data_IF_641861248821
#
_entry.id   IF_641861248821
#
_cell.length_a   1.000
_cell.length_b   1.000
_cell.length_c   1.000
_cell.angle_alpha   90.00
_cell.angle_beta   90.00
_cell.angle_gamma   90.00
#
_symmetry.space_group_name_H-M   'P 1'
#
loop_
_entity.id
_entity.type
_entity.pdbx_description
1 polymer ?
#
# COMPACT_ATOMS: atom_id res chain seq x y z
N UNK A 1 -21.52 21.05 -11.70
CA UNK A 1 -20.29 20.49 -12.01
C UNK A 1 -19.74 19.40 -11.79
N UNK A 2 -18.18 18.70 -12.77
CA UNK A 2 -18.41 17.51 -12.14
C UNK A 2 -16.79 17.77 -11.65
N UNK A 3 -16.56 16.34 -10.82
CA UNK A 3 -14.96 16.31 -10.20
C UNK A 3 -14.98 14.70 -10.34
N UNK A 4 -13.33 14.84 -10.99
CA UNK A 4 -12.78 13.72 -11.40
C UNK A 4 -11.42 13.61 -10.08
N UNK A 5 -11.66 12.16 -9.48
CA UNK A 5 -10.64 12.02 -8.36
C UNK A 5 -10.03 10.35 -9.34
N UNK A 6 -8.65 11.12 -9.27
CA UNK A 6 -7.61 10.10 -9.34
C UNK A 6 -7.19 9.63 -8.31
N UNK A 7 -7.01 8.49 -8.28
CA UNK A 7 -6.43 7.81 -6.82
C UNK A 7 -5.49 6.52 -7.51
N UNK A 8 -5.03 6.23 -6.22
CA UNK A 8 -3.76 4.88 -6.32
C UNK A 8 -4.68 3.57 -6.23
N UNK A 9 -4.44 2.97 -7.79
CA UNK A 9 -5.13 1.99 -8.14
C UNK A 9 -5.02 0.66 -7.39
N UNK A 10 -5.36 -0.25 -7.20
CA UNK A 10 -5.43 -1.60 -7.04
C UNK A 10 -4.94 -1.57 -5.15
N UNK A 11 -5.29 -0.24 -4.82
CA UNK A 11 -4.50 0.31 -3.03
C UNK A 11 -6.17 0.37 -2.36
N UNK A 12 -5.95 -0.34 -1.44
CA UNK A 12 -7.21 0.08 -0.17
C UNK A 12 -7.30 1.38 0.40
N UNK A 13 -6.03 1.82 0.87
CA UNK A 13 -5.90 3.42 0.98
C UNK A 13 -6.35 4.33 0.11
N UNK A 14 -5.60 3.95 -1.43
CA UNK A 14 -6.52 4.68 -2.27
C UNK A 14 -7.84 4.84 -2.78
N UNK A 15 -8.38 3.28 -2.06
CA UNK A 15 -10.19 3.85 -3.17
C UNK A 15 -11.10 4.43 -1.49
N UNK A 16 -10.36 3.95 -0.24
CA UNK A 16 -10.82 4.73 0.59
C UNK A 16 -10.43 6.07 1.13
N UNK A 17 -9.14 6.75 0.35
CA UNK A 17 -8.62 8.35 0.25
C UNK A 17 -9.61 8.86 -0.88
N UNK A 18 -10.29 7.89 -1.71
CA UNK A 18 -11.47 8.92 -2.94
C UNK A 18 -12.73 8.66 -2.39
N UNK A 19 -12.98 7.74 -1.14
CA UNK A 19 -14.66 7.53 -0.63
C UNK A 19 -14.04 8.80 0.24
N UNK A 20 -13.83 9.16 1.30
CA UNK A 20 -13.29 10.18 2.00
C UNK A 20 -13.32 11.71 1.55
N UNK A 21 -12.38 11.68 0.12
CA UNK A 21 -12.42 12.52 -0.16
C UNK A 21 -13.96 13.29 -0.96
N UNK A 22 -14.49 12.60 -1.29
CA UNK A 22 -16.03 12.29 -2.24
C UNK A 22 -16.92 13.35 -0.93
N UNK A 23 -16.58 12.35 0.36
CA UNK A 23 -17.37 12.93 1.11
C UNK A 23 -17.65 13.95 1.62
N UNK A 24 -15.97 14.18 1.91
CA UNK A 24 -15.46 15.57 2.39
C UNK A 24 -16.02 16.89 1.12
N UNK A 25 -15.36 16.69 0.14
CA UNK A 25 -15.59 17.33 -0.65
C UNK A 25 -17.26 17.89 -1.09
N UNK A 26 -18.45 16.70 -0.73
CA UNK A 26 -19.50 16.75 -1.05
C UNK A 26 -20.43 18.05 -0.21
N UNK A 27 -19.84 17.55 1.55
CA UNK A 27 -20.67 18.01 2.41
C UNK A 27 -19.91 19.51 2.55
N UNK A 28 -18.93 19.84 2.72
CA UNK A 28 -17.86 20.80 2.87
C UNK A 28 -17.70 21.61 1.67
N UNK A 29 -17.50 21.60 0.41
CA UNK A 29 -17.31 22.18 -0.52
C UNK A 29 -18.23 22.79 -1.20
N UNK A 30 -19.28 21.44 -1.90
CA UNK A 30 -20.59 21.08 -1.98
C UNK A 30 -21.01 21.79 -3.84
N UNK A 31 -19.30 21.70 -4.56
CA UNK A 31 -19.08 22.64 -5.82
C UNK A 31 -19.20 21.37 -6.95
N UNK A 32 -19.75 19.89 -6.58
CA UNK A 32 -19.68 18.88 -7.26
C UNK A 32 -20.94 18.59 -7.16
N UNK A 33 -21.70 18.04 -8.37
CA UNK A 33 -23.01 17.48 -8.82
C UNK A 33 -22.73 15.45 -8.95
N UNK A 34 -22.04 15.44 -9.32
CA UNK A 34 -21.04 14.05 -10.19
C UNK A 34 -19.34 14.25 -9.65
N UNK A 35 -19.34 12.41 -9.47
CA UNK A 35 -18.04 12.06 -9.57
C UNK A 35 -17.59 11.30 -10.35
N UNK A 36 -16.52 11.30 -10.61
CA UNK A 36 -15.67 9.99 -11.94
C UNK A 36 -14.36 9.93 -11.26
N UNK A 37 -14.22 8.75 -11.05
CA UNK A 37 -13.22 7.47 -10.49
C UNK A 37 -12.05 7.44 -11.61
N UNK A 38 -10.89 7.83 -11.35
CA UNK A 38 -9.96 7.28 -12.32
C UNK A 38 -8.60 6.68 -11.71
N UNK A 39 -8.69 5.49 -12.06
CA UNK A 39 -7.49 4.85 -10.95
C UNK A 39 -5.93 4.71 -11.69
N UNK A 40 -5.02 5.30 -11.03
CA UNK A 40 -3.64 5.46 -11.45
C UNK A 40 -2.52 4.31 -10.60
N UNK A 41 -1.91 4.11 -11.77
CA UNK A 41 -0.88 3.33 -11.67
C UNK A 41 0.57 3.51 -11.85
N UNK A 42 1.44 3.13 -11.16
CA UNK A 42 2.93 3.46 -10.84
C UNK A 42 3.49 2.78 -12.19
N UNK A 43 3.95 3.56 -13.09
CA UNK A 43 4.29 2.98 -14.73
C UNK A 43 5.58 3.64 -15.01
N UNK A 44 6.44 3.07 -15.64
CA UNK A 44 7.60 3.89 -16.29
C UNK A 44 7.56 5.30 -17.15
N UNK A 45 7.65 6.21 -17.15
CA UNK A 45 7.59 7.53 -17.47
C UNK A 45 6.66 8.53 -17.51
N UNK A 46 5.53 9.31 -18.35
CA UNK A 46 4.71 10.41 -18.03
C UNK A 46 3.55 9.85 -16.88
N UNK A 47 3.38 9.57 -15.60
CA UNK A 47 2.34 9.31 -15.01
C UNK A 47 0.41 9.80 -14.83
N UNK A 48 0.58 11.42 -15.86
CA UNK A 48 -0.54 11.98 -16.24
C UNK A 48 -0.16 12.39 -17.76
N UNK A 49 -1.48 12.29 -18.37
CA UNK A 49 -2.16 12.75 -19.62
C UNK A 49 -2.83 14.07 -19.15
N UNK A 50 -2.58 15.07 -20.11
CA UNK A 50 -3.35 16.60 -19.63
C UNK A 50 -4.59 15.79 -20.43
N UNK A 51 -4.52 15.51 -21.15
CA UNK A 51 -6.14 14.73 -21.45
C UNK A 51 -6.94 14.11 -20.66
N UNK A 52 -6.64 13.75 -19.47
CA UNK A 52 -7.04 13.14 -18.63
C UNK A 52 -7.96 14.07 -17.72
N UNK A 53 -7.33 14.96 -17.77
CA UNK A 53 -8.14 16.59 -16.46
C UNK A 53 -9.42 16.80 -17.02
N UNK A 54 -10.32 17.20 -16.49
CA UNK A 54 -11.17 17.99 -16.70
C UNK A 54 -11.30 19.29 -16.94
N UNK A 55 -11.39 20.31 -18.29
CA UNK A 55 -11.37 21.98 -18.24
C UNK A 55 -11.96 22.52 -17.87
N UNK A 56 -13.53 22.04 -17.83
CA UNK A 56 -14.82 22.51 -17.22
C UNK A 56 -15.15 22.02 -15.83
N UNK A 57 -14.23 21.74 -15.20
CA UNK A 57 -14.35 20.84 -14.07
C UNK A 57 -13.26 20.72 -12.77
N UNK A 58 -13.67 20.08 -11.78
CA UNK A 58 -12.62 19.88 -10.79
C UNK A 58 -11.77 18.30 -10.75
N UNK A 59 -10.50 18.53 -10.67
CA UNK A 59 -9.75 17.36 -10.93
C UNK A 59 -9.08 17.10 -9.11
N UNK A 60 -9.25 16.14 -8.49
CA UNK A 60 -8.55 16.02 -7.16
C UNK A 60 -7.71 14.43 -7.49
N UNK A 61 -6.19 14.88 -6.57
CA UNK A 61 -5.65 13.32 -7.30
C UNK A 61 -5.84 13.47 -5.16
N UNK A 62 -5.23 11.83 -5.57
CA UNK A 62 -5.51 11.21 -3.56
C UNK A 62 -4.71 10.13 -3.61
N UNK A 63 -3.83 10.20 -2.57
CA UNK A 63 -2.99 8.76 -2.42
C UNK A 63 -2.34 8.62 -3.60
N UNK A 64 -1.79 9.54 -4.49
CA UNK A 64 -1.12 9.39 -5.84
C UNK A 64 0.26 10.35 -5.73
N UNK A 65 0.56 10.59 -6.71
CA UNK A 65 2.21 11.42 -7.15
C UNK A 65 1.85 13.12 -7.16
N UNK A 66 2.39 14.11 -6.97
CA UNK A 66 1.90 14.95 -7.83
C UNK A 66 1.85 15.73 -8.69
N UNK A 67 1.30 16.46 -9.56
CA UNK A 67 0.86 16.84 -11.08
C UNK A 67 0.57 18.30 -10.79
N UNK A 68 1.76 18.88 -11.33
CA UNK A 68 2.25 20.32 -11.88
C UNK A 68 0.91 20.87 -12.69
N UNK A 69 0.31 20.18 -13.19
CA UNK A 69 -1.06 20.61 -14.15
C UNK A 69 -1.57 21.90 -13.43
N UNK A 70 -1.96 22.67 -13.99
CA UNK A 70 -2.74 24.18 -13.81
C UNK A 70 -4.01 23.89 -13.29
N UNK A 71 -4.88 22.49 -14.04
CA UNK A 71 -5.67 21.67 -13.97
C UNK A 71 -6.32 20.88 -12.65
N UNK A 72 -5.40 20.83 -12.11
CA UNK A 72 -5.70 20.11 -10.64
C UNK A 72 -6.11 20.90 -9.66
N UNK A 73 -7.11 20.66 -9.13
CA UNK A 73 -7.72 21.65 -8.13
C UNK A 73 -7.61 21.06 -6.67
N UNK A 74 -7.55 19.62 -6.48
CA UNK A 74 -7.42 19.17 -5.46
C UNK A 74 -5.87 18.35 -5.28
N UNK A 75 -5.13 18.51 -4.40
CA UNK A 75 -4.09 17.10 -4.05
C UNK A 75 -4.17 16.81 -2.54
N UNK A 76 -4.03 15.44 -2.46
CA UNK A 76 -3.54 15.01 -0.87
C UNK A 76 -2.99 14.03 -0.98
N UNK A 77 -1.56 13.51 -0.20
CA UNK A 77 -0.48 12.68 -0.76
C UNK A 77 0.29 12.65 0.64
N UNK A 78 0.53 12.02 1.27
CA UNK A 78 1.51 11.12 2.20
C UNK A 78 2.88 10.76 2.14
N UNK A 79 3.09 9.73 1.08
CA UNK A 79 4.36 9.40 0.59
C UNK A 79 5.68 10.23 0.30
N UNK A 80 6.47 9.84 1.13
CA UNK A 80 8.34 10.24 0.90
C UNK A 80 8.47 10.90 -0.75
N UNK A 81 7.64 9.70 -1.82
CA UNK A 81 8.22 9.82 -3.09
C UNK A 81 7.05 10.71 -3.79
N UNK A 82 6.46 11.45 -3.51
CA UNK A 82 5.40 12.35 -3.58
C UNK A 82 5.76 12.95 -4.87
N UNK A 83 6.81 13.79 -5.00
CA UNK A 83 7.16 14.53 -6.08
C UNK A 83 7.91 13.34 -7.29
N UNK A 84 7.85 13.56 -8.40
CA UNK A 84 8.63 12.90 -9.18
C UNK A 84 10.54 14.05 -9.72
N UNK A 85 10.65 15.26 -9.28
CA UNK A 85 11.34 15.81 -9.40
C UNK A 85 11.39 17.13 -8.33
N UNK A 86 12.67 17.63 -8.43
CA UNK A 86 12.95 18.77 -7.17
C UNK A 86 11.91 20.11 -8.09
N UNK A 87 11.64 20.14 -9.28
CA UNK A 87 10.80 21.08 -9.92
C UNK A 87 9.12 21.13 -9.21
N UNK A 88 9.13 19.67 -9.14
CA UNK A 88 7.12 19.46 -8.89
C UNK A 88 7.13 19.68 -7.25
N UNK A 89 8.31 19.33 -6.36
CA UNK A 89 8.20 19.78 -4.87
C UNK A 89 8.54 21.70 -4.53
N UNK A 90 9.14 22.08 -5.61
CA UNK A 90 9.34 23.67 -5.51
C UNK A 90 8.16 24.16 -6.30
N UNK A 91 7.52 23.81 -7.37
CA UNK A 91 6.38 24.30 -7.91
C UNK A 91 4.95 23.98 -6.41
N UNK A 92 5.29 22.72 -6.15
CA UNK A 92 4.32 22.74 -4.58
C UNK A 92 4.42 23.93 -3.58
N UNK A 93 5.85 24.11 -3.29
CA UNK A 93 6.16 24.82 -1.76
C UNK A 93 5.45 26.43 -2.42
N UNK A 94 5.51 26.81 -3.53
CA UNK A 94 5.65 28.39 -4.04
C UNK A 94 3.65 28.68 -4.51
N UNK A 95 3.23 27.36 -4.09
CA UNK A 95 1.87 27.65 -4.17
C UNK A 95 1.36 27.65 -2.98
N UNK A 96 2.11 27.02 -1.70
CA UNK A 96 1.17 27.53 -0.24
C UNK A 96 1.72 28.25 0.15
N UNK A 97 2.99 29.60 0.06
CA UNK A 97 2.74 30.53 0.31
C UNK A 97 3.31 32.10 -0.53
N UNK A 98 2.38 33.00 -0.28
CA UNK A 98 2.68 34.54 -1.02
C UNK A 98 4.17 35.16 -0.73
N UNK A 99 4.63 35.90 -1.60
CA UNK A 99 5.87 36.40 -1.18
C UNK A 99 5.42 37.27 -0.25
N UNK A 100 4.68 37.74 0.11
CA UNK A 100 4.61 38.52 1.71
C UNK A 100 4.34 37.79 2.51
N UNK A 101 4.14 36.40 2.93
CA UNK A 101 4.08 35.31 3.88
C UNK A 101 2.50 34.93 4.58
N UNK A 102 1.83 35.34 3.19
CA UNK A 102 0.04 34.82 3.54
C UNK A 102 0.18 33.48 2.92
N UNK A 103 -1.16 33.13 3.04
CA UNK A 103 -1.19 31.46 2.49
C UNK A 103 -1.36 31.72 1.32
N UNK A 104 -0.87 31.32 0.05
CA UNK A 104 -0.92 30.73 -1.38
C UNK A 104 -1.96 30.26 -1.62
N UNK A 105 -2.30 30.69 -3.23
CA UNK A 105 -3.53 30.24 -3.75
C UNK A 105 -3.72 28.67 -3.64
N UNK A 106 -2.64 27.32 -3.36
CA UNK A 106 -3.16 26.50 -3.02
C UNK A 106 -2.90 25.79 -1.87
N UNK A 107 -2.92 26.88 -0.87
CA UNK A 107 -2.65 26.52 0.47
C UNK A 107 -4.28 25.47 1.51
N UNK A 108 -4.91 26.03 1.09
CA UNK A 108 -6.18 25.33 1.44
C UNK A 108 -6.95 24.37 0.03
N UNK A 109 -5.42 23.53 -0.79
CA UNK A 109 -6.75 22.98 -1.80
C UNK A 109 -5.16 22.17 -2.11
N UNK A 110 -3.80 21.73 -1.90
CA UNK A 110 -3.27 21.29 -2.01
C UNK A 110 -2.05 20.82 -0.63
N UNK A 111 -2.02 19.44 -0.01
CA UNK A 111 -2.26 19.05 1.21
C UNK A 111 -1.34 17.98 1.05
N UNK A 112 -0.03 17.99 1.87
CA UNK A 112 1.03 17.18 1.60
C UNK A 112 1.77 16.82 3.08
N UNK A 113 1.46 15.81 3.58
CA UNK A 113 2.56 15.41 5.36
C UNK A 113 3.09 14.25 5.28
N UNK A 114 4.15 13.33 5.14
CA UNK A 114 4.71 11.96 4.94
C UNK A 114 4.66 11.86 6.43
N UNK A 115 4.23 11.95 7.85
CA UNK A 115 4.24 11.56 9.05
C UNK A 115 3.17 10.97 9.13
N UNK A 116 1.80 10.99 8.22
CA UNK A 116 0.27 10.60 8.42
C UNK A 116 0.54 9.06 7.72
N UNK A 117 0.40 7.97 8.41
CA UNK A 117 0.21 6.47 8.00
C UNK A 117 -0.23 6.34 6.55
N UNK A 118 -1.86 6.93 6.78
CA UNK A 118 -2.09 6.67 4.92
C UNK A 118 -2.92 7.74 4.58
N UNK A 119 -3.20 8.03 3.40
CA UNK A 119 -3.63 9.42 2.72
C UNK A 119 -5.31 10.04 3.59
N UNK A 120 -5.64 8.51 3.38
CA UNK A 120 -7.08 8.46 4.17
C UNK A 120 -7.53 9.19 5.31
N UNK A 121 -5.69 8.60 6.26
CA UNK A 121 -6.32 9.32 8.00
C UNK A 121 -5.88 11.11 7.45
N UNK A 122 -4.99 11.40 6.30
CA UNK A 122 -4.80 12.61 6.39
C UNK A 122 -5.30 13.63 5.68
N UNK A 123 -6.64 12.72 4.64
CA UNK A 123 -7.68 13.91 4.70
C UNK A 123 -8.66 14.05 5.40
N UNK A 124 -8.79 12.92 6.19
CA UNK A 124 -9.50 13.00 7.63
C UNK A 124 -9.35 14.37 8.37
N UNK A 125 -7.95 14.47 8.36
CA UNK A 125 -7.52 15.17 9.47
C UNK A 125 -7.72 16.71 8.73
N UNK A 126 -7.10 16.40 7.40
CA UNK A 126 -7.68 18.18 7.16
C UNK A 126 -9.00 18.98 6.82
N UNK A 127 -10.06 17.39 6.44
CA UNK A 127 -11.63 18.19 6.75
C UNK A 127 -11.81 18.07 7.81
N UNK A 128 -11.26 17.11 8.76
CA UNK A 128 -12.26 18.24 10.34
C UNK A 128 -11.43 19.53 10.60
N UNK A 129 -9.96 19.43 10.79
CA UNK A 129 -9.61 20.75 11.10
C UNK A 129 -9.50 21.84 10.83
N UNK A 130 -9.65 21.83 9.55
CA UNK A 130 -9.79 23.19 8.26
C UNK A 130 -11.08 23.32 7.62
N UNK A 131 -12.03 22.49 7.55
CA UNK A 131 -13.04 22.35 7.35
C UNK A 131 -14.36 22.04 7.93
N UNK A 132 -13.97 21.63 9.30
CA UNK A 132 -15.02 21.32 10.28
C UNK A 132 -16.05 20.23 9.78
N UNK A 133 -15.71 19.20 8.78
CA UNK A 133 -16.06 17.73 9.03
C UNK A 133 -16.36 17.03 10.06
N UNK A 134 -17.99 16.46 10.22
CA UNK A 134 -17.09 15.70 11.21
C UNK A 134 -17.15 14.28 10.75
N UNK A 135 -15.95 13.57 11.09
CA UNK A 135 -15.52 12.21 10.94
C UNK A 135 -15.63 11.27 11.66
N UNK A 136 -16.70 11.27 12.62
CA UNK A 136 -16.98 10.45 13.65
C UNK A 136 -17.60 8.92 12.77
N UNK A 137 -18.63 9.14 11.51
CA UNK A 137 -18.80 8.43 11.11
C UNK A 137 -18.23 7.34 10.19
N UNK A 138 -16.91 8.07 9.65
CA UNK A 138 -15.77 7.18 8.96
C UNK A 138 -14.75 6.75 9.96
N UNK A 139 -14.47 7.08 11.39
CA UNK A 139 -13.62 6.13 12.18
C UNK A 139 -13.00 4.85 11.89
N UNK A 140 -14.26 4.02 11.53
CA UNK A 140 -14.15 2.78 10.87
C UNK A 140 -12.82 2.79 9.71
N UNK A 141 -13.40 3.23 8.81
CA UNK A 141 -12.84 3.34 7.13
C UNK A 141 -11.27 3.69 7.55
N UNK A 142 -11.02 5.28 8.54
CA UNK A 142 -9.67 5.59 8.85
C UNK A 142 -8.91 4.94 9.08
N UNK A 143 -9.81 4.47 10.09
CA UNK A 143 -8.64 3.06 11.55
C UNK A 143 -8.06 2.39 10.69
N UNK A 144 -8.99 1.48 9.37
CA UNK A 144 -8.61 0.23 9.35
C UNK A 144 -7.44 0.78 7.64
N UNK A 145 -7.55 1.61 6.99
CA UNK A 145 -6.83 2.61 6.25
C UNK A 145 -5.32 2.70 6.83
N UNK A 146 -5.01 3.11 8.16
CA UNK A 146 -4.45 3.20 8.82
C UNK A 146 -3.26 1.78 9.32
N UNK A 147 -4.29 0.98 9.31
CA UNK A 147 -3.75 -0.69 9.88
C UNK A 147 -2.89 -1.16 9.01
N UNK A 148 -4.02 -1.47 7.15
CA UNK A 148 -3.64 -1.84 6.04
C UNK A 148 -1.86 -1.46 5.31
N UNK A 149 -2.24 0.28 5.28
CA UNK A 149 -1.29 0.80 5.09
C UNK A 149 0.04 0.93 5.46
N UNK A 150 0.19 1.14 6.82
CA UNK A 150 1.44 1.18 7.66
C UNK A 150 1.24 -0.20 8.11
N UNK A 151 0.72 -1.63 7.61
CA UNK A 151 0.64 -2.97 8.02
C UNK A 151 1.03 -2.75 9.45
N UNK A 152 0.25 -1.86 10.61
CA UNK A 152 0.02 -1.85 11.61
C UNK A 152 -0.65 -3.18 12.38
N UNK A 153 -1.55 -4.45 11.94
CA UNK A 153 -1.74 -5.46 12.22
C UNK A 153 -1.21 -5.46 13.35
N UNK A 154 -1.97 -6.17 14.26
CA UNK A 154 -2.29 -6.51 16.03
C UNK A 154 -1.15 -7.79 15.85
N UNK A 155 -0.98 -8.80 14.97
CA UNK A 155 -0.72 -9.51 14.78
C UNK A 155 -0.33 -10.34 13.51
N UNK A 156 0.51 -11.46 13.41
CA UNK A 156 0.22 -12.47 12.00
C UNK A 156 -0.45 -12.63 11.84
N UNK A 157 -1.06 -13.36 12.98
CA UNK A 157 -2.90 -13.56 13.08
C UNK A 157 -3.94 -13.03 12.43
N UNK A 158 -4.01 -12.24 12.96
CA UNK A 158 -4.65 -11.26 12.09
C UNK A 158 -4.64 -10.46 10.84
N UNK A 159 -3.27 -10.69 11.05
CA UNK A 159 -2.40 -10.39 8.88
C UNK A 159 -3.10 -11.56 8.12
N UNK A 160 -2.95 -12.72 8.33
CA UNK A 160 -3.16 -13.80 7.55
C UNK A 160 -4.56 -14.41 7.35
N UNK A 161 -5.28 -14.59 8.66
CA UNK A 161 -6.58 -15.07 8.78
C UNK A 161 -7.68 -14.23 8.56
N UNK A 162 -7.36 -12.86 8.38
CA UNK A 162 -8.59 -12.08 7.66
C UNK A 162 -9.53 -11.59 8.42
N UNK A 163 -10.15 -12.17 9.24
CA UNK A 163 -11.50 -11.93 10.11
C UNK A 163 -12.43 -11.16 10.11
N UNK A 164 -11.14 -9.40 9.93
CA UNK A 164 -12.10 -8.33 9.25
C UNK A 164 -12.37 -8.13 8.28
N UNK A 165 -13.62 -7.42 8.02
CA UNK A 165 -14.52 -6.72 6.83
C UNK A 165 -13.27 -6.12 5.85
N UNK A 166 -12.15 -5.49 6.41
CA UNK A 166 -11.47 -4.30 5.69
C UNK A 166 -10.04 -5.56 5.07
N UNK A 167 -9.69 -6.40 6.19
CA UNK A 167 -8.68 -7.44 5.22
C UNK A 167 -9.55 -8.03 3.86
N UNK A 168 -10.68 -8.42 4.06
CA UNK A 168 -10.97 -9.46 2.98
C UNK A 168 -11.15 -7.76 1.23
N UNK A 169 -12.22 -6.93 2.45
CA UNK A 169 -12.11 -5.74 0.95
C UNK A 169 -10.91 -5.60 0.39
N UNK A 170 -9.72 -5.51 0.99
CA UNK A 170 -8.42 -5.40 0.69
C UNK A 170 -7.56 -6.12 0.06
N UNK A 171 -8.14 -7.62 0.16
CA UNK A 171 -7.63 -8.54 -0.87
C UNK A 171 -8.62 -8.31 -1.72
N UNK A 172 -9.58 -7.71 -1.74
CA UNK A 172 -10.76 -8.21 -3.26
C UNK A 172 -10.07 -6.93 -4.58
N UNK A 173 -9.99 -5.51 -3.43
CA UNK A 173 -9.51 -4.23 -4.15
C UNK A 173 -7.87 -4.64 -4.81
N UNK A 174 -6.65 -4.87 -4.06
CA UNK A 174 -5.63 -5.20 -4.42
C UNK A 174 -5.77 -6.32 -5.09
N UNK A 175 -6.32 -7.40 -5.83
CA UNK A 175 -6.54 -8.37 -6.79
C UNK A 175 -7.46 -8.11 -7.58
N UNK A 176 -7.76 -6.82 -8.07
CA UNK A 176 -8.58 -6.20 -8.73
C UNK A 176 -7.84 -6.52 -10.07
N UNK A 177 -8.68 -6.96 -11.07
CA UNK A 177 -8.49 -7.16 -12.43
C UNK A 177 -8.06 -5.73 -13.03
N UNK A 178 -9.25 -5.19 -13.08
CA UNK A 178 -9.78 -4.01 -13.70
C UNK A 178 -10.19 -2.45 -12.68
N UNK A 179 -9.55 -1.41 -13.63
CA UNK A 179 -9.95 -0.44 -12.29
C UNK A 179 -11.13 -0.20 -12.39
N UNK A 180 -12.44 -0.49 -13.03
CA UNK A 180 -13.74 -0.05 -12.77
C UNK A 180 -14.19 -1.16 -11.87
N UNK A 181 -13.55 -2.39 -11.38
CA UNK A 181 -13.93 -2.84 -10.33
C UNK A 181 -13.29 -2.33 -9.10
N UNK A 182 -12.62 -1.35 -8.82
CA UNK A 182 -11.87 -0.78 -7.74
C UNK A 182 -12.97 0.41 -7.81
N UNK A 183 -13.60 1.31 -9.07
CA UNK A 183 -14.31 2.06 -8.89
C UNK A 183 -15.49 1.87 -8.37
N UNK A 184 -15.88 0.11 -8.23
CA UNK A 184 -17.55 -0.07 -7.71
C UNK A 184 -17.48 0.73 -6.55
N UNK A 185 -15.98 0.00 -5.57
CA UNK A 185 -15.97 -0.32 -4.39
C UNK A 185 -16.42 1.61 -3.62
N UNK A 186 -15.61 2.44 -4.53
CA UNK A 186 -15.50 3.88 -4.21
C UNK A 186 -17.03 4.68 -2.93
N UNK A 187 -17.95 4.45 -4.51
CA UNK A 187 -19.04 5.19 -3.37
C UNK A 187 -19.56 4.82 -2.52
N UNK A 188 -19.64 3.17 -2.30
CA UNK A 188 -19.73 2.21 -1.24
C UNK A 188 -19.17 2.14 0.25
N UNK A 189 -18.08 2.56 -0.30
CA UNK A 189 -17.13 2.98 0.98
C UNK A 189 -17.77 4.45 1.39
N UNK A 190 -17.77 5.61 0.83
CA UNK A 190 -18.56 6.52 1.00
C UNK A 190 -19.36 6.64 1.58
N UNK A 191 -20.38 6.17 1.74
CA UNK A 191 -21.85 5.90 2.64
C UNK A 191 -21.93 4.33 3.67
N UNK A 192 -21.24 3.38 3.32
CA UNK A 192 -21.94 2.45 4.10
C UNK A 192 -20.38 1.99 4.92
N UNK A 193 -20.90 1.07 5.98
CA UNK A 193 -19.82 0.64 7.04
C UNK A 193 -19.15 -0.56 6.06
N UNK A 194 -18.01 -0.73 6.64
CA UNK A 194 -17.29 -1.71 5.63
C UNK A 194 -18.31 -3.00 5.59
N UNK A 195 -18.36 -3.75 6.59
CA UNK A 195 -19.34 -4.89 6.50
C UNK A 195 -20.32 -5.37 5.73
N UNK A 196 -20.77 -3.79 5.75
CA UNK A 196 -22.26 -3.64 4.51
C UNK A 196 -21.20 -3.89 2.82
N UNK A 197 -20.59 -3.04 3.23
CA UNK A 197 -19.20 -3.05 1.81
C UNK A 197 -19.14 -4.49 1.10
N UNK A 198 -19.01 -5.36 2.33
CA UNK A 198 -18.22 -6.65 2.67
C UNK A 198 -19.83 -7.46 1.81
N UNK A 199 -20.99 -7.47 2.30
CA UNK A 199 -22.26 -8.02 1.82
C UNK A 199 -22.42 -7.68 0.68
N UNK A 200 -21.99 -6.88 0.03
CA UNK A 200 -22.51 -6.64 -1.46
C UNK A 200 -22.23 -8.14 -2.65
N UNK A 201 -23.59 -8.51 -2.72
CA UNK A 201 -23.01 -9.60 -3.87
C UNK A 201 -22.06 -9.89 -4.75
N UNK A 202 -21.54 -9.00 -5.21
CA UNK A 202 -20.85 -8.99 -6.22
C UNK A 202 -19.24 -9.15 -5.59
N UNK A 203 -19.27 -8.54 -4.49
CA UNK A 203 -17.63 -8.97 -3.38
C UNK A 203 -18.14 -10.09 -3.14
N UNK A 204 -19.29 -10.99 -2.54
CA UNK A 204 -19.18 -12.25 -2.06
C UNK A 204 -18.59 -12.92 -3.28
N UNK A 205 -18.98 -12.82 -4.66
CA UNK A 205 -18.99 -13.90 -5.57
C UNK A 205 -16.79 -13.74 -5.95
N UNK A 206 -16.56 -12.72 -5.24
CA UNK A 206 -14.90 -12.61 -5.80
C UNK A 206 -14.12 -13.40 -4.46
N UNK A 207 -14.84 -12.66 -3.31
CA UNK A 207 -14.28 -13.05 -2.11
C UNK A 207 -13.93 -15.19 -2.02
N UNK A 208 -14.67 -15.96 -2.03
CA UNK A 208 -14.36 -17.47 -2.38
C UNK A 208 -13.33 -17.63 -2.67
N UNK A 209 -13.17 -17.98 -4.27
CA UNK A 209 -11.77 -18.28 -4.88
C UNK A 209 -10.63 -17.02 -4.18
N UNK A 210 -11.10 -16.13 -4.18
CA UNK A 210 -9.69 -15.57 -3.32
C UNK A 210 -9.39 -16.21 -1.60
N UNK A 211 -9.99 -16.38 -1.23
CA UNK A 211 -9.70 -16.65 -0.17
C UNK A 211 -9.54 -18.14 -0.17
N UNK A 212 -9.72 -19.58 -1.38
CA UNK A 212 -9.29 -20.50 -1.22
C UNK A 212 -7.89 -20.18 -1.55
N UNK A 213 -7.64 -19.12 -2.74
CA UNK A 213 -6.41 -19.01 -3.26
C UNK A 213 -5.20 -18.92 -1.49
N UNK A 214 -5.80 -18.47 -0.97
CA UNK A 214 -4.99 -17.54 -0.22
C UNK A 214 -4.47 -18.54 0.72
N UNK A 215 -5.53 -19.79 1.49
CA UNK A 215 -5.72 -20.74 2.18
C UNK A 215 -4.31 -22.23 1.41
N UNK A 216 -4.74 -21.95 0.03
CA UNK A 216 -3.70 -22.62 -0.80
C UNK A 216 -2.42 -21.95 -0.84
N UNK A 217 -2.11 -20.96 -0.43
CA UNK A 217 -0.64 -20.60 -0.41
C UNK A 217 0.03 -20.20 1.02
N UNK A 218 -1.40 -20.88 1.99
CA UNK A 218 -0.42 -20.94 3.18
C UNK A 218 -0.29 -22.26 3.56
N UNK A 219 -1.21 -23.21 3.04
CA UNK A 219 -0.43 -24.55 3.02
C UNK A 219 0.86 -25.12 1.90
N UNK A 220 0.72 -24.51 0.94
CA UNK A 220 1.98 -24.44 0.34
C UNK A 220 3.26 -24.27 1.41
N UNK A 221 3.27 -22.68 1.82
CA UNK A 221 4.22 -21.99 2.49
C UNK A 221 4.84 -22.74 3.73
N UNK A 222 3.57 -23.85 4.41
CA UNK A 222 3.58 -24.51 5.76
C UNK A 222 4.39 -25.63 5.26
N UNK A 223 3.86 -26.49 4.06
CA UNK A 223 4.28 -27.49 3.50
C UNK A 223 6.18 -27.01 3.30
N UNK A 224 7.24 -25.87 3.25
CA UNK A 224 8.07 -25.55 2.47
C UNK A 224 9.08 -25.11 3.84
N UNK A 225 8.26 -24.27 4.53
CA UNK A 225 8.78 -23.27 5.78
C UNK A 225 9.57 -24.10 6.56
N UNK A 226 10.58 -23.61 6.99
CA UNK A 226 11.15 -23.99 8.17
C UNK A 226 12.36 -22.97 8.72
N UNK A 227 11.81 -23.21 10.48
CA UNK A 227 12.83 -21.61 10.65
C UNK A 227 13.81 -22.39 11.87
N UNK A 228 15.18 -21.72 10.96
CA UNK A 228 16.03 -22.00 11.99
C UNK A 228 16.86 -20.74 12.56
N UNK A 229 17.72 -20.81 14.06
CA UNK A 229 18.39 -20.09 14.32
C UNK A 229 17.68 -18.25 13.94
N UNK A 230 16.50 -18.47 14.35
CA UNK A 230 15.30 -17.28 14.11
C UNK A 230 15.49 -16.70 13.00
N UNK A 231 15.26 -17.43 11.63
CA UNK A 231 15.43 -17.28 10.17
C UNK A 231 14.33 -18.20 9.42
N UNK A 232 13.36 -18.06 9.09
CA UNK A 232 12.27 -18.72 8.53
C UNK A 232 12.88 -18.49 6.73
N UNK A 233 12.61 -19.69 6.07
CA UNK A 233 13.37 -19.63 4.91
C UNK A 233 12.18 -21.00 4.51
N UNK A 234 11.86 -20.60 2.52
CA UNK A 234 11.13 -21.56 2.26
C UNK A 234 11.42 -21.30 0.45
N UNK A 235 11.40 -22.35 -0.18
CA UNK A 235 11.20 -22.18 -1.51
C UNK A 235 9.97 -22.69 -2.26
N UNK A 236 9.31 -21.56 -2.76
CA UNK A 236 7.79 -22.16 -3.73
C UNK A 236 8.13 -22.09 -5.17
N UNK A 237 9.57 -22.35 -5.66
CA UNK A 237 9.27 -21.98 -7.36
C UNK A 237 8.95 -23.07 -8.07
N UNK A 238 8.80 -24.27 -7.91
CA UNK A 238 7.68 -25.51 -8.71
C UNK A 238 6.45 -25.01 -8.49
N UNK A 239 5.64 -23.72 -8.32
CA UNK A 239 4.41 -23.91 -7.42
C UNK A 239 4.77 -22.48 -8.06
N UNK A 240 4.40 -22.15 -9.40
CA UNK A 240 4.74 -20.69 -9.61
C UNK A 240 2.89 -19.94 -9.19
N UNK A 241 3.34 -18.56 -8.95
CA UNK A 241 2.39 -18.33 -8.10
C UNK A 241 2.85 -16.41 -8.37
N UNK A 242 1.53 -15.52 -8.61
CA UNK A 242 1.70 -14.20 -8.61
C UNK A 242 1.73 -13.67 -7.73
N UNK A 243 2.07 -14.19 -6.31
CA UNK A 243 1.83 -13.49 -5.27
C UNK A 243 1.19 -14.03 -3.63
N UNK A 244 1.61 -13.90 -2.73
CA UNK A 244 1.32 -14.78 -1.87
C UNK A 244 1.31 -13.50 -0.28
N UNK A 245 0.49 -13.56 1.13
CA UNK A 245 0.50 -13.10 1.80
C UNK A 245 1.78 -12.77 2.67
N UNK A 246 2.70 -12.05 2.68
CA UNK A 246 3.81 -11.47 3.36
C UNK A 246 3.93 -11.91 4.64
N UNK A 247 2.88 -11.94 5.53
CA UNK A 247 2.75 -11.88 6.96
C UNK A 247 2.72 -14.04 6.65
N UNK A 248 2.63 -14.49 5.75
CA UNK A 248 2.10 -16.10 6.04
C UNK A 248 3.62 -16.74 7.00
N UNK A 249 4.83 -16.32 6.65
CA UNK A 249 5.59 -17.13 7.40
C UNK A 249 5.73 -16.88 8.56
N UNK A 250 5.59 -15.50 8.99
CA UNK A 250 5.67 -15.03 10.77
C UNK A 250 4.32 -16.04 11.56
N UNK A 251 2.89 -15.95 10.61
CA UNK A 251 2.01 -16.97 11.36
C UNK A 251 2.34 -18.19 10.99
N UNK A 252 3.03 -19.13 10.47
CA UNK A 252 3.62 -20.14 10.90
C UNK A 252 4.99 -20.40 11.82
N UNK A 253 5.57 -19.24 12.09
CA UNK A 253 6.84 -19.27 12.39
C UNK A 253 7.10 -18.12 13.83
N UNK A 254 6.19 -17.67 14.64
CA UNK A 254 5.98 -16.79 15.29
C UNK A 254 7.70 -16.47 15.51
N UNK A 255 8.62 -16.85 16.38
CA UNK A 255 9.74 -17.36 16.96
C UNK A 255 10.98 -16.57 15.77
N UNK A 256 10.50 -16.66 14.50
CA UNK A 256 11.63 -15.97 13.23
C UNK A 256 11.26 -14.45 13.43
N UNK A 257 12.68 -13.89 13.84
CA UNK A 257 12.86 -12.81 13.38
C UNK A 257 13.02 -12.36 11.68
N UNK A 258 13.35 -13.23 10.78
CA UNK A 258 14.01 -12.96 9.68
C UNK A 258 13.23 -13.91 8.78
N UNK A 259 13.06 -13.41 7.59
CA UNK A 259 11.85 -14.37 6.73
C UNK A 259 12.79 -14.09 5.22
N UNK A 260 12.98 -14.89 4.73
CA UNK A 260 13.83 -15.74 3.33
C UNK A 260 12.97 -16.35 2.14
N UNK A 261 12.10 -15.61 1.62
CA UNK A 261 11.48 -16.31 0.71
C UNK A 261 11.44 -16.72 -0.70
N UNK A 262 11.53 -17.50 -1.52
CA UNK A 262 11.80 -17.93 -3.03
C UNK A 262 10.75 -18.27 -3.83
N UNK A 263 10.05 -17.41 -4.32
CA UNK A 263 9.01 -17.44 -5.41
C UNK A 263 9.25 -17.21 -6.44
N UNK A 264 7.75 -17.98 -7.57
CA UNK A 264 8.15 -17.33 -8.91
C UNK A 264 6.87 -17.07 -9.12
N UNK A 265 7.18 -16.11 -10.25
CA UNK A 265 5.80 -15.74 -11.10
C UNK A 265 5.90 -15.87 -12.49
N UNK A 266 4.58 -15.31 -13.76
CA UNK A 266 4.76 -15.58 -14.86
C UNK A 266 6.36 -15.04 -15.40
N UNK A 267 6.85 -13.79 -14.65
CA UNK A 267 7.70 -12.93 -15.50
C UNK A 267 9.03 -12.89 -14.69
N UNK A 268 9.27 -13.31 -13.53
CA UNK A 268 10.75 -13.17 -12.48
C UNK A 268 10.30 -14.17 -11.17
N UNK A 269 11.79 -14.65 -11.22
CA UNK A 269 12.30 -15.28 -9.92
C UNK A 269 12.21 -14.16 -9.02
N UNK A 270 11.93 -14.49 -7.76
CA UNK A 270 11.69 -13.15 -6.39
C UNK A 270 12.07 -13.62 -5.52
N UNK A 271 13.16 -13.16 -4.66
CA UNK A 271 13.59 -13.17 -3.60
C UNK A 271 13.51 -12.45 -2.68
N UNK A 272 12.14 -13.02 -1.56
CA UNK A 272 11.13 -11.91 -0.35
C UNK A 272 12.48 -11.78 0.55
N UNK A 273 12.90 -10.50 1.08
CA UNK A 273 13.72 -10.72 2.47
C UNK A 273 12.47 -10.01 3.63
N UNK A 274 12.64 -10.17 4.55
CA UNK A 274 11.51 -9.49 5.70
C UNK A 274 12.11 -9.52 7.01
N UNK A 275 12.00 -8.65 7.92
CA UNK A 275 11.62 -8.61 9.23
C UNK A 275 10.18 -8.69 10.22
N UNK A 276 10.20 -9.56 11.06
CA UNK A 276 9.32 -9.80 11.36
C UNK A 276 8.61 -8.66 12.10
N UNK A 277 7.06 -8.31 11.97
CA UNK A 277 7.33 -6.76 12.74
C UNK A 277 6.40 -6.96 14.04
N UNK A 278 6.53 -8.49 14.40
CA UNK A 278 5.80 -8.56 15.97
C UNK A 278 7.14 -8.94 16.70
N UNK A 279 8.81 -9.28 16.21
CA UNK A 279 9.73 -9.32 16.98
C UNK A 279 9.85 -8.57 18.08
N UNK A 280 10.41 -8.94 19.36
CA UNK A 280 10.49 -8.09 20.38
C UNK A 280 12.28 -7.41 20.47
N UNK A 281 12.85 -7.93 19.11
CA UNK A 281 14.22 -7.74 18.87
C UNK A 281 14.48 -6.47 19.09
N UNK A 282 15.18 -5.36 19.74
CA UNK A 282 15.51 -3.83 19.61
C UNK A 282 15.81 -3.99 17.84
N UNK A 283 15.48 -2.38 17.73
CA UNK A 283 15.55 -1.75 16.30
C UNK A 283 17.14 -1.75 16.06
N UNK A 284 17.86 -1.51 17.36
CA UNK A 284 19.56 -1.62 16.99
C UNK A 284 20.20 -3.04 16.60
N UNK A 285 19.36 -4.11 17.46
CA UNK A 285 20.14 -5.58 16.57
C UNK A 285 19.14 -6.04 15.30
N UNK A 286 18.57 -5.53 15.11
CA UNK A 286 18.00 -6.04 13.37
C UNK A 286 19.21 -5.73 12.65
N UNK A 287 18.84 -6.51 11.52
CA UNK A 287 20.08 -6.21 10.12
C UNK A 287 19.39 -4.99 8.86
N UNK A 288 20.08 -4.48 8.48
CA UNK A 288 19.53 -3.53 7.24
C UNK A 288 19.43 -4.44 6.21
N UNK A 289 17.87 -5.01 6.16
CA UNK A 289 17.59 -5.98 4.86
C UNK A 289 17.97 -5.18 3.51
N UNK A 290 17.82 -4.09 3.62
CA UNK A 290 17.86 -3.07 1.99
C UNK A 290 19.12 -3.40 1.52
N UNK A 291 20.39 -3.17 2.30
CA UNK A 291 21.64 -3.52 2.47
C UNK A 291 21.91 -4.57 1.89
N UNK A 292 21.26 -5.75 2.12
CA UNK A 292 21.37 -7.24 1.81
C UNK A 292 21.31 -7.58 0.28
N UNK A 293 20.05 -7.04 0.63
CA UNK A 293 19.17 -7.11 -1.02
C UNK A 293 20.12 -5.94 -2.46
N UNK A 294 20.24 -5.00 -2.09
CA UNK A 294 21.53 -4.24 -2.83
C UNK A 294 22.35 -4.81 -3.50
N UNK A 295 23.19 -5.64 -2.82
CA UNK A 295 23.93 -6.60 -3.18
C UNK A 295 23.89 -7.37 -3.89
N UNK A 296 22.71 -7.64 -4.68
CA UNK A 296 22.25 -8.41 -5.75
C UNK A 296 21.34 -7.68 -6.77
N UNK A 297 21.23 -6.41 -6.75
CA UNK A 297 21.23 -5.56 -7.69
C UNK A 297 19.34 -5.98 -7.08
N UNK A 298 18.54 -5.64 -6.30
CA UNK A 298 17.77 -5.51 -5.34
C UNK A 298 17.51 -4.10 -4.72
N UNK A 299 16.55 -4.38 -3.58
CA UNK A 299 16.20 -3.23 -2.75
C UNK A 299 15.24 -3.03 -2.27
N UNK A 300 14.91 -2.23 -1.24
CA UNK A 300 13.53 -1.75 -0.19
C UNK A 300 14.29 -0.97 0.63
N UNK A 301 13.39 -1.41 2.24
CA UNK A 301 13.94 -0.42 3.50
C UNK A 301 14.65 -1.16 4.11
N UNK A 302 14.91 -0.73 5.43
CA UNK A 302 15.22 -1.89 6.52
C UNK A 302 15.39 -2.43 7.20
N UNK A 303 14.09 -3.05 7.12
CA UNK A 303 13.44 -3.98 7.30
C UNK A 303 12.69 -4.89 6.40
N UNK A 304 12.49 -4.55 5.25
CA UNK A 304 11.72 -5.10 4.16
C UNK A 304 13.03 -5.19 3.05
N UNK A 305 12.96 -6.05 2.24
CA UNK A 305 13.91 -6.09 0.76
C UNK A 305 13.45 -7.22 0.16
N UNK A 306 13.39 -7.21 -1.55
CA UNK A 306 13.70 -7.80 -2.54
C UNK A 306 14.18 -7.80 -3.33
N UNK A 307 14.74 -9.28 -4.12
CA UNK A 307 15.49 -9.00 -5.35
C UNK A 307 14.77 -10.15 -6.53
N UNK A 308 14.89 -9.11 -7.50
CA UNK A 308 14.03 -9.49 -8.79
C UNK A 308 15.09 -10.69 -9.90
N UNK A 309 14.96 -11.89 -9.97
CA UNK A 309 15.64 -12.62 -10.93
C UNK A 309 15.14 -12.45 -12.58
N UNK A 310 15.73 -12.89 -13.65
CA UNK A 310 14.51 -13.39 -14.79
C UNK A 310 14.28 -14.76 -14.34
N UNK A 311 13.18 -15.01 -15.11
CA UNK A 311 12.74 -16.38 -15.13
C UNK A 311 13.70 -17.47 -15.30
N UNK A 312 14.70 -17.26 -16.16
CA UNK A 312 16.01 -18.30 -16.59
C UNK A 312 17.27 -18.20 -15.57
N UNK A 313 16.41 -17.26 -14.90
CA UNK A 313 18.03 -17.02 -13.54
C UNK A 313 17.23 -17.78 -12.42
N UNK A 314 17.11 -18.93 -12.37
CA UNK A 314 16.21 -19.35 -10.88
C UNK A 314 17.32 -20.14 -9.70
N UNK A 315 18.54 -20.61 -10.69
CA UNK A 315 19.50 -21.27 -10.17
C UNK A 315 20.72 -20.09 -9.47
N UNK A 316 20.90 -19.09 -9.87
CA UNK A 316 21.27 -17.50 -9.04
C UNK A 316 20.18 -16.89 -8.21
N UNK A 317 19.05 -17.12 -8.34
CA UNK A 317 17.77 -16.51 -7.34
C UNK A 317 17.81 -17.48 -5.79
N UNK A 318 18.15 -18.93 -6.26
CA UNK A 318 18.21 -19.84 -5.22
C UNK A 318 19.89 -19.85 -4.25
N UNK A 319 20.92 -19.35 -5.32
CA UNK A 319 21.88 -19.29 -4.46
C UNK A 319 21.90 -18.38 -3.83
N UNK A 320 21.46 -16.90 -4.05
CA UNK A 320 20.91 -15.54 -3.75
C UNK A 320 20.36 -16.01 -2.32
N UNK A 321 19.29 -16.13 -2.28
CA UNK A 321 18.43 -16.77 -1.37
C UNK A 321 19.16 -17.66 0.11
N UNK A 322 20.01 -18.33 -0.56
CA UNK A 322 20.94 -19.22 -0.02
C UNK A 322 22.06 -18.62 1.00
N UNK A 323 22.68 -17.46 0.34
CA UNK A 323 23.79 -16.75 0.71
C UNK A 323 23.03 -16.08 2.30
N UNK A 324 21.99 -15.47 1.42
CA UNK A 324 21.26 -14.28 2.52
C UNK A 324 20.70 -15.08 3.61
N UNK A 325 20.16 -16.69 3.73
CA UNK A 325 19.78 -17.42 5.15
C UNK A 325 21.07 -17.49 5.72
N UNK A 326 22.57 -18.18 4.97
CA UNK A 326 23.47 -18.21 6.03
C UNK A 326 23.80 -16.75 6.81
N UNK A 327 24.10 -15.90 6.27
CA UNK A 327 24.67 -14.54 6.52
C UNK A 327 23.49 -14.06 7.60
N UNK A 328 21.72 -14.30 7.41
CA UNK A 328 21.28 -14.27 8.93
C UNK A 328 21.14 -15.11 9.68
N UNK A 329 21.48 -16.29 9.48
CA UNK A 329 21.96 -17.16 10.86
C UNK A 329 23.25 -16.90 11.38
N UNK A 330 24.27 -16.63 10.90
CA UNK A 330 25.63 -16.03 11.15
C UNK A 330 25.45 -14.74 12.24
N UNK A 331 24.72 -13.86 12.05
CA UNK A 331 24.70 -12.87 12.51
C UNK A 331 23.87 -13.04 13.90
N UNK A 332 22.92 -13.78 13.81
CA UNK A 332 22.19 -13.83 15.37
C UNK A 332 23.08 -14.97 16.26
N UNK A 333 23.93 -16.10 15.51
CA UNK A 333 24.55 -16.35 16.02
C UNK A 333 25.83 -15.63 16.91
N UNK A 334 25.90 -14.63 16.89
CA UNK A 334 27.13 -13.77 17.19
C UNK A 334 26.48 -13.13 18.20
N UNK A 335 24.76 -12.71 18.67
CA UNK A 335 24.51 -12.37 19.48
C UNK A 335 23.67 -13.03 20.73
N UNK A 336 24.11 -14.34 20.84
CA UNK A 336 23.80 -15.27 21.64
C UNK A 336 25.09 -15.42 22.42
N UNK A 337 25.20 -15.19 23.92
CA UNK A 337 26.03 -15.29 24.87
C UNK A 337 26.95 -16.29 24.63
#
# INVERSE_FOLDING_TARGET
>A
MNCRVFYHDNCFDGACSAALFTRFHRECVGTADRYDYLGMKHTAGALFKESWFQVDGENAIVDFKYSPSPLVTWWFDHHLSAFMTAEDEANFRAGQVNADGTPGPKAMREFFDPNYTSCTSWIAHIASTKFGMDVVPLAELIYWADIVDGAKYESAKAAVEMEAPAMKLTMVIESAATSELVQRFIPLLTEMPLQAVLDQPFVQELIGPLMERHWAGVELIRERAYCERGVISFDITDQPTEGYNKFIPYYLHPEGTYNVGLSRSSFRNKVSVGTNPWTKKPVSELVNLAAICERYGGGGHARVGAISFPVEQEDEARMAAAHIVMELRDRDRKLLP
#
